data_IF_583668135006
#
_entry.id   IF_583668135006
#
_cell.length_a   1.000
_cell.length_b   1.000
_cell.length_c   1.000
_cell.angle_alpha   90.00
_cell.angle_beta   90.00
_cell.angle_gamma   90.00
#
_symmetry.space_group_name_H-M   'P 1'
#
loop_
_entity.id
_entity.type
_entity.pdbx_description
1 polymer ?
#
# COMPACT_ATOMS: atom_id res chain seq x y z
N UNK A 1 -8.48 14.00 17.81
CA UNK A 1 -8.35 14.69 16.22
C UNK A 1 -6.60 14.15 16.74
N UNK A 2 -5.91 13.22 15.77
CA UNK A 2 -4.67 13.15 15.57
C UNK A 2 -4.23 14.79 15.07
N UNK A 3 -3.05 15.33 15.47
CA UNK A 3 -2.39 16.95 15.38
C UNK A 3 -2.37 16.65 13.51
N UNK A 4 -2.42 18.53 13.61
CA UNK A 4 -2.47 18.42 12.18
C UNK A 4 -1.02 17.77 11.54
N UNK A 5 -0.95 16.91 10.24
CA UNK A 5 0.47 16.36 9.53
C UNK A 5 1.56 17.58 9.64
N UNK A 6 2.59 17.23 9.15
CA UNK A 6 3.44 18.25 9.79
C UNK A 6 4.41 18.47 8.28
N UNK A 7 3.96 17.35 7.45
CA UNK A 7 4.05 17.61 6.11
C UNK A 7 3.24 16.92 5.11
N UNK A 8 3.56 17.59 3.70
CA UNK A 8 2.04 17.09 2.74
C UNK A 8 2.96 17.16 1.42
N UNK A 9 2.58 16.50 0.77
CA UNK A 9 3.10 15.92 -0.80
C UNK A 9 1.72 15.93 -1.53
N UNK A 10 2.05 16.03 -2.76
CA UNK A 10 0.94 16.05 -3.72
C UNK A 10 0.61 14.48 -3.64
N UNK A 11 -0.73 14.27 -4.24
CA UNK A 11 -1.62 12.89 -4.06
C UNK A 11 -0.97 12.24 -5.65
N UNK A 12 -0.46 10.86 -5.29
CA UNK A 12 -0.31 10.10 -6.43
C UNK A 12 -1.77 9.82 -7.33
N UNK A 13 -1.68 10.14 -8.36
CA UNK A 13 -2.80 9.11 -9.13
C UNK A 13 -2.44 7.78 -9.01
N UNK A 14 -3.74 6.96 -8.96
CA UNK A 14 -4.24 5.62 -8.86
C UNK A 14 -3.46 4.74 -10.79
N UNK A 15 -2.40 4.83 -10.76
CA UNK A 15 -2.03 5.11 -12.59
C UNK A 15 -0.96 3.87 -12.39
N UNK A 16 -0.57 2.73 -12.86
CA UNK A 16 0.30 1.77 -13.19
C UNK A 16 1.45 2.41 -13.39
N UNK A 17 1.65 3.19 -14.31
CA UNK A 17 2.65 3.88 -15.18
C UNK A 17 3.44 4.57 -13.61
N UNK A 18 2.59 6.11 -13.08
CA UNK A 18 2.93 6.35 -12.27
C UNK A 18 3.28 5.44 -10.75
N UNK A 19 2.98 4.39 -10.41
CA UNK A 19 3.18 3.43 -9.48
C UNK A 19 4.78 3.02 -9.46
N UNK A 20 4.64 2.26 -11.05
CA UNK A 20 6.22 1.80 -11.41
C UNK A 20 7.60 2.37 -11.25
N UNK A 21 7.07 3.82 -11.79
CA UNK A 21 8.42 4.78 -12.12
C UNK A 21 8.49 4.95 -10.87
N UNK A 22 7.99 5.06 -9.92
CA UNK A 22 8.11 5.14 -7.68
C UNK A 22 8.75 3.94 -7.24
N UNK A 23 8.05 2.86 -7.83
CA UNK A 23 8.20 1.61 -7.44
C UNK A 23 9.83 1.21 -7.84
N UNK A 24 10.50 1.35 -9.28
CA UNK A 24 11.93 1.32 -9.35
C UNK A 24 13.09 2.24 -8.97
N UNK A 25 12.24 3.65 -8.73
CA UNK A 25 13.13 4.80 -8.30
C UNK A 25 13.48 4.22 -6.58
N UNK A 26 12.77 3.79 -5.99
CA UNK A 26 12.56 3.16 -4.92
C UNK A 26 13.51 1.93 -4.28
N UNK A 27 14.42 1.61 -5.73
CA UNK A 27 15.15 0.31 -5.71
C UNK A 27 14.65 -1.48 -5.91
N UNK A 28 13.60 -1.53 -6.31
CA UNK A 28 12.05 -2.48 -6.81
C UNK A 28 13.51 -3.19 -8.06
N UNK A 29 13.51 -4.48 -8.36
CA UNK A 29 13.88 -5.11 -9.51
C UNK A 29 12.89 -4.83 -10.64
N UNK A 30 13.55 -4.75 -11.76
CA UNK A 30 12.43 -4.82 -13.23
C UNK A 30 11.91 -5.50 -13.50
N UNK A 31 11.83 -6.68 -12.77
CA UNK A 31 11.22 -7.54 -12.96
C UNK A 31 9.82 -7.86 -12.17
N UNK A 32 9.83 -6.55 -11.21
CA UNK A 32 8.33 -6.02 -10.54
C UNK A 32 7.46 -5.08 -11.68
N UNK A 33 6.09 -5.16 -11.59
CA UNK A 33 5.71 -4.32 -11.87
C UNK A 33 4.02 -4.08 -11.32
N UNK A 34 3.32 -2.75 -11.03
CA UNK A 34 1.96 -2.85 -10.94
C UNK A 34 1.55 -2.70 -12.17
N UNK A 35 0.36 -3.68 -12.52
CA UNK A 35 -0.80 -3.48 -13.51
C UNK A 35 -2.22 -3.63 -13.12
N UNK A 36 -2.89 -2.99 -13.74
CA UNK A 36 -4.57 -2.85 -13.30
C UNK A 36 -5.62 -3.76 -13.35
N UNK A 37 -6.10 -4.05 -12.28
CA UNK A 37 -7.08 -5.41 -12.74
C UNK A 37 -8.40 -4.59 -12.81
N UNK A 38 -8.48 -4.73 -14.05
CA UNK A 38 -10.30 -4.68 -14.62
C UNK A 38 -11.14 -5.38 -14.36
N UNK A 39 -10.98 -6.84 -13.81
CA UNK A 39 -12.48 -7.24 -13.17
C UNK A 39 -11.58 -8.10 -11.90
N UNK A 40 -12.76 -8.34 -11.34
CA UNK A 40 -11.95 -9.18 -9.92
C UNK A 40 -12.66 -10.53 -9.92
N UNK A 41 -13.65 -11.18 -10.93
CA UNK A 41 -14.49 -12.08 -10.94
C UNK A 41 -13.08 -13.08 -11.50
N UNK A 42 -12.53 -12.88 -12.52
CA UNK A 42 -11.26 -13.92 -13.12
C UNK A 42 -10.32 -12.84 -13.95
N UNK A 43 -9.86 -12.52 -12.96
CA UNK A 43 -8.38 -11.71 -13.40
C UNK A 43 -6.71 -12.41 -13.66
N UNK A 44 -7.59 -13.55 -14.21
CA UNK A 44 -6.75 -14.53 -15.37
C UNK A 44 -5.85 -13.71 -16.01
N UNK A 45 -5.71 -12.24 -16.65
CA UNK A 45 -4.82 -11.96 -17.85
C UNK A 45 -3.44 -11.55 -17.30
N UNK A 46 -3.88 -11.91 -15.47
CA UNK A 46 -2.63 -10.47 -15.01
C UNK A 46 -1.06 -12.24 -14.59
N UNK A 47 0.08 -11.40 -14.66
CA UNK A 47 0.73 -12.45 -14.63
C UNK A 47 1.34 -12.83 -13.41
N UNK A 48 1.68 -14.26 -13.13
CA UNK A 48 1.18 -14.86 -11.81
C UNK A 48 2.91 -15.07 -11.32
N UNK A 49 3.28 -15.13 -10.17
CA UNK A 49 2.43 -14.68 -8.86
C UNK A 49 2.28 -13.36 -9.15
N UNK A 50 0.78 -13.03 -7.97
CA UNK A 50 0.39 -11.49 -7.55
C UNK A 50 1.17 -11.76 -6.45
N UNK A 51 2.02 -10.22 -6.21
CA UNK A 51 2.84 -10.02 -4.89
C UNK A 51 2.12 -9.02 -3.65
N UNK A 52 1.32 -8.18 -4.12
CA UNK A 52 0.69 -7.41 -3.15
C UNK A 52 -0.85 -6.56 -4.19
N UNK A 53 -1.77 -6.36 -3.51
CA UNK A 53 -2.97 -5.75 -4.06
C UNK A 53 -2.98 -4.16 -3.77
N UNK A 54 -3.22 -3.37 -4.34
CA UNK A 54 -3.62 -2.03 -3.99
C UNK A 54 -4.90 -1.26 -4.44
N UNK A 55 -6.06 -1.77 -3.22
CA UNK A 55 -7.21 -1.01 -3.43
C UNK A 55 -7.30 0.75 -3.12
N UNK A 56 -7.77 1.35 -4.45
CA UNK A 56 -8.37 2.77 -3.95
C UNK A 56 -9.74 2.64 -3.80
N UNK A 57 -10.35 3.39 -3.25
CA UNK A 57 -11.75 3.40 -2.63
C UNK A 57 -12.03 5.11 -2.44
N UNK A 58 -12.85 5.92 -2.53
CA UNK A 58 -13.50 6.87 -2.04
C UNK A 58 -13.78 7.15 -0.25
N UNK A 59 -13.28 8.10 0.70
CA UNK A 59 -13.74 8.14 1.67
C UNK A 59 -15.42 8.58 2.02
N UNK A 60 -16.23 7.71 1.78
CA UNK A 60 -17.30 8.07 1.98
C UNK A 60 -17.74 7.92 3.18
N UNK A 61 -19.24 8.21 3.86
CA UNK A 61 -19.36 8.06 5.47
C UNK A 61 -19.66 6.59 5.40
N UNK A 62 -20.10 5.82 5.01
CA UNK A 62 -19.92 4.09 4.56
C UNK A 62 -18.54 3.63 5.21
N UNK A 63 -17.27 4.42 4.60
CA UNK A 63 -16.04 3.75 4.25
C UNK A 63 -15.40 4.30 5.81
N UNK A 64 -15.92 5.38 5.98
CA UNK A 64 -15.77 5.92 7.97
C UNK A 64 -15.98 5.78 8.77
N UNK A 65 -17.50 5.34 8.90
CA UNK A 65 -18.28 4.37 9.58
C UNK A 65 -17.23 3.38 9.87
N UNK A 66 -17.72 2.15 9.16
CA UNK A 66 -16.75 0.69 9.14
C UNK A 66 -15.30 0.71 9.36
N UNK A 67 -14.30 2.32 8.71
CA UNK A 67 -13.33 2.05 9.53
C UNK A 67 -13.23 2.19 11.49
N UNK A 68 -14.32 3.67 11.54
CA UNK A 68 -14.54 3.83 13.00
C UNK A 68 -15.14 2.96 13.88
N UNK A 69 -15.81 1.91 13.43
CA UNK A 69 -16.38 0.35 14.04
C UNK A 69 -14.95 -0.56 13.99
N UNK A 70 -14.35 -0.71 13.10
CA UNK A 70 -12.96 -1.55 13.07
C UNK A 70 -11.80 -0.89 14.14
N UNK A 71 -11.93 0.06 14.83
CA UNK A 71 -10.96 0.40 15.24
C UNK A 71 -11.25 1.06 16.52
N UNK A 72 -12.87 0.99 16.81
CA UNK A 72 -13.00 1.58 18.08
C UNK A 72 -12.28 0.82 19.33
N UNK A 73 -12.20 -1.14 18.90
CA UNK A 73 -11.89 -1.66 20.00
C UNK A 73 -10.46 -1.85 19.98
N UNK A 74 -9.91 -1.82 18.40
CA UNK A 74 -8.39 -1.82 18.61
C UNK A 74 -7.58 -1.02 19.30
N UNK A 75 -6.09 -1.67 19.95
CA UNK A 75 -4.79 -0.68 20.44
C UNK A 75 -4.03 -0.39 19.14
N UNK A 76 -3.34 0.86 19.74
CA UNK A 76 -2.40 1.46 18.85
C UNK A 76 -0.93 0.37 18.69
N UNK A 77 -1.18 -0.16 17.23
CA UNK A 77 0.36 -1.37 17.38
C UNK A 77 1.65 0.02 17.77
N UNK A 78 2.58 -0.94 17.92
CA UNK A 78 3.61 -0.79 19.04
C UNK A 78 4.77 -1.82 18.15
N UNK A 79 4.42 -2.88 17.32
CA UNK A 79 5.44 -3.46 17.25
C UNK A 79 6.60 -3.57 16.32
N UNK A 80 7.56 -4.05 16.94
CA UNK A 80 8.94 -3.59 15.99
C UNK A 80 9.68 -5.04 15.95
N UNK A 81 10.82 -5.42 15.10
CA UNK A 81 11.68 -6.17 14.36
C UNK A 81 11.06 -7.44 13.49
N UNK A 82 12.21 -8.04 12.99
CA UNK A 82 12.10 -9.59 12.09
C UNK A 82 11.12 -10.28 12.71
N UNK A 83 10.80 -10.05 13.84
CA UNK A 83 9.55 -11.31 14.50
C UNK A 83 8.42 -10.85 14.23
N UNK A 84 8.09 -9.57 13.41
CA UNK A 84 6.24 -9.29 13.62
C UNK A 84 5.97 -9.40 11.80
N UNK A 85 4.65 -9.96 11.67
CA UNK A 85 4.23 -10.72 11.04
C UNK A 85 4.09 -9.87 9.46
N UNK A 86 4.49 -8.35 9.97
CA UNK A 86 4.31 -7.43 8.40
C UNK A 86 4.79 -6.10 8.67
N UNK A 87 6.10 -5.55 8.17
CA UNK A 87 6.09 -3.97 8.11
C UNK A 87 4.91 -2.99 7.76
N UNK A 88 4.12 -2.98 8.68
CA UNK A 88 3.45 -1.36 8.79
C UNK A 88 3.71 -0.67 8.93
N UNK A 89 3.82 0.55 7.65
CA UNK A 89 4.04 2.41 8.20
C UNK A 89 2.74 2.85 8.32
N UNK A 90 3.00 3.79 9.49
CA UNK A 90 1.49 4.74 9.90
C UNK A 90 1.69 5.93 9.30
N UNK A 91 0.53 6.44 8.56
CA UNK A 91 0.92 7.52 8.12
C UNK A 91 0.85 8.98 8.97
N UNK A 92 1.59 9.50 8.15
CA UNK A 92 1.92 10.82 9.04
C UNK A 92 2.39 12.05 7.85
N UNK A 93 2.70 12.28 6.54
CA UNK A 93 2.54 12.68 5.57
C UNK A 93 1.33 12.93 4.87
N UNK A 94 0.55 14.39 5.03
CA UNK A 94 -0.88 14.62 3.62
C UNK A 94 -0.59 13.79 2.63
N UNK A 95 -1.68 13.45 2.15
CA UNK A 95 -1.98 13.15 0.62
C UNK A 95 -0.52 11.84 0.48
N UNK A 96 0.05 11.50 1.10
CA UNK A 96 0.94 10.13 0.40
C UNK A 96 0.95 8.87 1.06
N UNK A 97 -0.89 8.53 1.22
CA UNK A 97 -1.40 7.39 1.15
C UNK A 97 -0.99 6.34 0.06
N UNK A 98 -1.03 6.44 -1.22
CA UNK A 98 -0.28 5.95 -2.46
C UNK A 98 1.11 5.74 -2.59
N UNK A 99 1.71 6.66 -1.79
CA UNK A 99 3.26 6.23 -1.10
C UNK A 99 3.48 5.19 -0.25
N UNK A 100 2.06 5.68 1.08
CA UNK A 100 2.19 4.56 1.54
C UNK A 100 1.90 3.15 1.48
N UNK A 101 0.74 2.73 0.67
CA UNK A 101 0.38 1.56 0.13
C UNK A 101 1.42 0.82 -0.86
N UNK A 102 2.41 1.87 -1.67
CA UNK A 102 3.36 1.01 -2.36
C UNK A 102 4.63 0.47 -1.65
N UNK A 103 5.02 1.41 0.03
CA UNK A 103 6.20 0.79 0.79
C UNK A 103 5.48 -0.46 1.52
N UNK A 104 4.13 -0.77 1.52
CA UNK A 104 3.66 -1.70 2.19
C UNK A 104 3.63 -3.01 1.37
N UNK A 105 3.62 -2.35 0.32
CA UNK A 105 3.44 -3.78 -1.19
C UNK A 105 4.75 -4.49 -1.43
N UNK A 106 5.57 -3.56 -1.22
CA UNK A 106 6.83 -3.48 -1.82
C UNK A 106 8.06 -4.63 0.00
N UNK A 107 7.71 -3.39 0.44
CA UNK A 107 8.37 -3.92 2.22
C UNK A 107 7.81 -5.44 2.44
N UNK A 108 7.01 -5.90 2.23
CA UNK A 108 6.10 -7.19 2.97
C UNK A 108 6.10 -8.85 1.56
N UNK A 109 5.76 -9.93 2.23
CA UNK A 109 5.44 -10.80 1.13
C UNK A 109 6.82 -11.29 0.33
N UNK A 110 6.36 -11.54 -0.53
CA UNK A 110 7.73 -12.59 -1.46
C UNK A 110 8.28 -10.96 -1.93
N UNK A 111 7.88 -9.86 -2.48
CA UNK A 111 7.96 -8.95 -3.08
C UNK A 111 9.56 -8.15 -2.16
N UNK A 112 9.33 -8.32 -1.52
CA UNK A 112 10.74 -7.67 -0.42
C UNK A 112 11.91 -7.98 -0.35
N UNK A 113 12.38 -9.21 -1.29
CA UNK A 113 13.06 -10.46 -1.91
C UNK A 113 13.59 -9.62 -3.20
N UNK A 114 12.81 -8.61 -3.78
CA UNK A 114 13.12 -8.01 -5.07
C UNK A 114 13.31 -6.62 -4.82
N UNK A 115 13.96 -6.38 -3.57
CA UNK A 115 14.12 -4.54 -3.17
C UNK A 115 16.11 -4.92 -3.44
N UNK A 116 16.77 -4.01 -4.22
CA UNK A 116 17.75 -3.97 -4.52
C UNK A 116 18.95 -3.65 -3.32
N UNK A 117 20.16 -4.24 -3.30
CA UNK A 117 21.09 -4.15 -2.15
C UNK A 117 21.30 -2.31 -2.00
N UNK A 118 21.31 -1.71 -1.05
CA UNK A 118 21.98 -0.76 -0.74
C UNK A 118 21.18 0.84 -1.47
N UNK A 119 19.46 0.08 -2.09
CA UNK A 119 18.88 1.22 -2.69
C UNK A 119 17.95 2.61 -1.48
N UNK A 120 17.19 3.10 -1.86
CA UNK A 120 16.44 3.97 -0.96
C UNK A 120 15.68 3.19 -0.25
N UNK A 121 15.25 2.17 -0.77
CA UNK A 121 13.92 1.51 0.54
C UNK A 121 14.58 0.33 1.14
N UNK A 122 16.18 -0.18 0.70
CA UNK A 122 16.40 -1.33 1.75
C UNK A 122 17.29 -0.26 2.76
N UNK A 123 17.82 1.10 2.47
CA UNK A 123 18.59 1.82 3.59
C UNK A 123 17.29 1.83 4.28
N UNK A 124 16.29 2.35 4.35
CA UNK A 124 14.94 3.20 5.39
C UNK A 124 14.39 1.72 5.88
N UNK A 125 14.29 0.69 5.04
CA UNK A 125 13.77 -0.77 5.88
C UNK A 125 15.32 -1.21 6.82
N UNK A 126 16.45 -1.11 6.69
CA UNK A 126 16.73 -1.28 8.10
C UNK A 126 17.45 -0.26 8.84
N UNK A 127 16.65 0.81 8.81
CA UNK A 127 16.84 1.71 10.02
C UNK A 127 14.90 1.84 10.47
N UNK A 128 13.99 1.41 9.75
CA UNK A 128 12.66 1.69 10.06
C UNK A 128 12.05 0.39 10.82
N UNK A 129 12.81 -1.28 10.41
CA UNK A 129 12.30 -2.19 11.39
C UNK A 129 12.82 -2.53 12.30
N UNK A 130 13.53 -2.21 13.27
CA UNK A 130 13.78 -2.19 14.43
C UNK A 130 12.93 -1.54 15.27
N UNK A 131 12.52 -0.78 14.64
CA UNK A 131 11.90 0.76 15.01
C UNK A 131 10.22 0.51 15.02
N UNK A 132 9.52 0.71 16.55
CA UNK A 132 8.27 1.20 16.79
C UNK A 132 7.65 1.88 15.62
N UNK A 133 6.54 2.22 15.49
CA UNK A 133 5.74 2.89 14.40
C UNK A 133 5.98 4.60 14.19
N UNK A 134 6.59 5.26 15.41
CA UNK A 134 6.22 6.44 15.51
C UNK A 134 7.79 6.81 14.93
N UNK A 135 9.12 6.03 15.33
CA UNK A 135 10.29 6.20 14.89
C UNK A 135 10.51 5.68 13.64
N UNK A 136 9.60 5.05 13.08
CA UNK A 136 9.31 4.68 11.71
C UNK A 136 9.15 6.01 10.77
N UNK A 137 7.76 6.56 11.36
CA UNK A 137 7.08 7.34 10.32
C UNK A 137 8.15 8.40 10.64
N UNK A 138 8.99 9.15 11.42
CA UNK A 138 10.54 10.12 11.66
C UNK A 138 11.32 9.56 10.56
N UNK A 139 11.83 8.46 10.69
CA UNK A 139 12.29 7.79 9.25
C UNK A 139 11.82 8.33 8.05
N UNK A 140 10.53 8.25 7.58
CA UNK A 140 10.16 8.62 6.49
C UNK A 140 9.70 9.89 6.69
N UNK A 141 9.24 10.71 7.84
CA UNK A 141 8.95 11.61 7.29
C UNK A 141 10.93 12.76 6.80
N UNK A 142 11.62 12.28 7.36
CA UNK A 142 12.81 13.02 7.23
C UNK A 142 13.77 12.25 5.96
N UNK A 143 13.04 11.18 5.59
CA UNK A 143 13.80 10.66 4.05
C UNK A 143 13.92 12.07 3.22
N UNK A 144 14.94 12.89 2.53
CA UNK A 144 14.86 13.69 1.51
C UNK A 144 14.84 12.60 0.08
N UNK A 145 15.48 11.64 -0.15
CA UNK A 145 15.42 10.33 -1.07
C UNK A 145 14.21 10.05 -1.55
N UNK A 146 13.28 9.86 -0.36
CA UNK A 146 11.87 9.22 -0.67
C UNK A 146 11.02 10.20 -1.20
N UNK A 147 11.37 11.68 -0.41
CA UNK A 147 10.62 12.86 -1.08
C UNK A 147 10.75 13.32 -2.19
N UNK A 148 12.36 13.23 -2.59
CA UNK A 148 12.52 13.39 -4.23
C UNK A 148 11.80 12.34 -5.07
N UNK A 149 11.67 10.75 -4.48
CA UNK A 149 11.53 9.97 -5.71
C UNK A 149 9.96 10.03 -5.60
N UNK A 150 9.10 10.28 -4.56
CA UNK A 150 7.48 10.84 -4.87
C UNK A 150 7.47 12.02 -5.66
N UNK A 151 8.21 13.27 -5.24
CA UNK A 151 7.96 14.60 -6.17
C UNK A 151 8.13 14.50 -7.49
N UNK A 152 8.86 13.34 -7.90
CA UNK A 152 9.52 13.42 -9.39
C UNK A 152 8.22 12.81 -9.86
N UNK A 153 6.92 11.68 -9.62
CA UNK A 153 5.98 11.48 -10.21
C UNK A 153 4.33 11.55 -10.08
N UNK A 154 4.77 12.45 -8.68
CA UNK A 154 3.43 13.35 -8.20
C UNK A 154 2.51 14.06 -8.83
N UNK A 155 3.31 14.50 -9.86
CA UNK A 155 3.20 15.73 -10.81
C UNK A 155 2.88 14.80 -12.45
N UNK A 156 3.12 13.68 -12.12
CA UNK A 156 2.51 12.92 -13.71
C UNK A 156 1.01 12.26 -13.38
N UNK A 157 0.83 11.60 -14.36
CA UNK A 157 -0.86 10.89 -14.45
C UNK A 157 -1.24 11.81 -15.41
N UNK A 158 -3.01 11.45 -15.89
CA UNK A 158 -3.53 11.82 -16.79
C UNK A 158 -4.58 13.16 -15.91
N UNK A 159 -4.71 12.73 -14.62
CA UNK A 159 -5.28 14.05 -13.86
C UNK A 159 -4.95 15.01 -13.76
N UNK A 160 -5.88 16.16 -13.74
CA UNK A 160 -5.35 17.14 -12.96
C UNK A 160 -4.43 17.09 -11.06
N UNK A 161 -3.64 17.52 -10.60
CA UNK A 161 -2.86 17.13 -10.00
C UNK A 161 -3.57 18.44 -8.65
N UNK A 162 -3.61 18.75 -7.99
CA UNK A 162 -4.18 19.97 -6.78
C UNK A 162 -3.13 20.78 -7.00
N UNK A 163 -3.59 22.13 -6.85
CA UNK A 163 -2.45 23.31 -6.85
C UNK A 163 -1.87 23.45 -5.35
N UNK A 164 -2.54 23.18 -4.15
CA UNK A 164 -1.95 22.87 -2.95
C UNK A 164 -1.79 21.65 -2.28
N UNK A 165 -0.79 21.10 -2.03
CA UNK A 165 -0.56 20.17 -0.93
C UNK A 165 -1.59 19.57 0.36
N UNK A 166 -1.91 20.97 0.68
CA UNK A 166 -2.66 21.22 1.48
C UNK A 166 -4.40 20.79 1.21
N UNK A 167 -4.90 20.51 -0.17
CA UNK A 167 -6.36 20.42 -0.68
C UNK A 167 -6.57 18.64 -0.28
N UNK A 168 -7.87 18.86 0.29
CA UNK A 168 -8.62 17.47 0.24
C UNK A 168 -8.28 16.57 -0.67
N UNK A 169 -8.23 15.28 -0.64
CA UNK A 169 -8.63 14.46 -1.86
C UNK A 169 -9.92 13.56 -1.13
N UNK A 170 -10.34 13.02 -1.66
CA UNK A 170 -11.75 12.21 -1.65
C UNK A 170 -11.15 10.74 -1.85
N UNK A 171 -10.15 10.07 -1.75
CA UNK A 171 -10.00 8.96 -2.30
C UNK A 171 -9.06 8.20 -1.21
N UNK A 172 -8.89 7.26 -0.98
CA UNK A 172 -7.79 6.14 -0.10
C UNK A 172 -7.33 5.30 -0.43
N UNK A 173 -6.17 4.69 -0.31
CA UNK A 173 -5.84 3.94 -0.68
C UNK A 173 -5.18 2.71 0.44
N UNK A 174 -5.26 1.43 -0.23
CA UNK A 174 -5.59 0.19 1.02
C UNK A 174 -4.62 -1.20 0.34
N UNK A 175 -3.33 -1.23 1.31
CA UNK A 175 -2.67 -2.68 0.87
C UNK A 175 -3.07 -3.83 1.45
N UNK A 176 -3.12 -4.74 1.06
CA UNK A 176 -3.36 -6.60 0.92
C UNK A 176 -1.93 -7.01 0.74
N UNK A 177 -1.56 -7.47 1.49
CA UNK A 177 0.26 -8.21 1.01
C UNK A 177 -0.11 -9.64 2.16
N UNK A 178 0.66 -10.30 1.26
CA UNK A 178 0.64 -12.08 2.14
C UNK A 178 2.02 -11.72 3.27
N UNK A 179 1.87 -12.18 4.56
CA UNK A 179 3.08 -11.95 5.41
C UNK A 179 3.94 -12.83 5.02
N UNK A 180 5.05 -13.25 5.40
CA UNK A 180 6.37 -13.61 5.06
C UNK A 180 6.14 -15.00 6.65
N UNK A 181 6.06 -14.31 7.55
CA UNK A 181 5.82 -15.33 9.01
C UNK A 181 5.06 -15.88 9.07
N UNK A 182 3.81 -15.93 9.20
CA UNK A 182 2.40 -16.61 9.14
C UNK A 182 1.74 -17.64 7.78
N UNK A 183 2.00 -16.41 6.79
CA UNK A 183 1.16 -16.75 5.11
C UNK A 183 0.39 -16.35 5.56
N UNK A 184 -0.67 -15.40 6.33
CA UNK A 184 -1.69 -14.84 6.10
C UNK A 184 -2.04 -13.57 5.47
N UNK A 185 -3.09 -13.47 4.72
CA UNK A 185 -3.50 -12.16 4.26
C UNK A 185 -3.76 -10.93 5.59
N UNK A 186 -2.97 -9.62 5.24
CA UNK A 186 -2.91 -8.88 5.86
C UNK A 186 -3.27 -7.68 5.40
N UNK A 187 -4.16 -6.72 5.80
CA UNK A 187 -4.91 -5.32 5.28
C UNK A 187 -3.73 -4.69 5.84
N UNK A 188 -2.70 -3.29 5.30
CA UNK A 188 -2.61 -2.59 5.95
C UNK A 188 -2.58 -1.24 5.27
N UNK A 189 -3.48 -0.52 6.27
CA UNK A 189 -3.73 1.49 5.91
C UNK A 189 -3.15 2.03 6.81
N UNK A 190 -2.01 2.79 6.26
CA UNK A 190 -1.29 3.75 7.00
C UNK A 190 -2.35 4.52 7.87
N UNK A 191 -3.64 4.80 7.67
CA UNK A 191 -4.67 5.43 8.55
C UNK A 191 -5.23 4.87 9.96
N UNK A 192 -5.30 3.73 9.60
CA UNK A 192 -5.62 2.53 10.93
C UNK A 192 -4.54 3.07 11.92
N UNK A 193 -5.05 2.49 13.10
CA UNK A 193 -4.28 1.85 14.44
C UNK A 193 -3.25 0.82 14.18
N UNK A 194 -3.05 0.09 12.64
CA UNK A 194 -2.55 -0.48 12.98
C UNK A 194 -2.62 -1.70 11.57
N UNK A 195 -2.05 -2.84 11.38
CA UNK A 195 -1.99 -4.03 10.43
C UNK A 195 -3.30 -4.56 10.65
N UNK A 196 -4.22 -5.59 9.76
CA UNK A 196 -5.28 -5.89 10.02
C UNK A 196 -4.63 -7.27 9.60
N UNK A 197 -4.40 -8.40 10.30
CA UNK A 197 -4.88 -10.16 9.61
C UNK A 197 -6.24 -10.20 10.00
N UNK A 198 -6.58 -10.54 8.38
CA UNK A 198 -7.67 -10.93 7.86
C UNK A 198 -8.30 -12.52 7.91
N UNK A 199 -7.69 -13.18 8.78
CA UNK A 199 -7.90 -13.98 9.36
C UNK A 199 -7.56 -15.41 7.93
N UNK A 200 -7.57 -15.04 6.96
CA UNK A 200 -7.70 -15.31 5.41
C UNK A 200 -5.97 -16.20 5.12
N UNK A 201 -5.98 -17.58 5.64
CA UNK A 201 -4.52 -17.86 5.00
C UNK A 201 -4.42 -18.71 4.33
N UNK A 202 -3.11 -17.96 3.53
CA UNK A 202 -2.73 -18.32 2.02
C UNK A 202 -1.91 -19.60 2.11
N UNK A 203 -2.52 -20.34 1.31
CA UNK A 203 -1.56 -21.88 0.39
C UNK A 203 -0.37 -21.21 0.43
N UNK A 204 0.44 -22.25 0.20
CA UNK A 204 1.82 -22.03 -0.33
C UNK A 204 1.59 -21.69 -2.10
N UNK A 205 0.65 -22.50 -2.64
CA UNK A 205 0.35 -22.64 -4.31
C UNK A 205 -0.72 -21.12 -4.47
N UNK A 206 -1.35 -20.42 -3.37
CA UNK A 206 -2.23 -19.08 -3.47
C UNK A 206 -1.20 -17.56 -3.17
N UNK A 207 -1.66 -16.91 -3.88
CA UNK A 207 -1.32 -15.07 -3.92
C UNK A 207 -2.27 -14.83 -3.12
N UNK A 208 -2.31 -13.29 -3.41
CA UNK A 208 -3.04 -12.15 -2.73
C UNK A 208 -4.17 -11.92 -3.91
N UNK A 209 -4.56 -12.85 -5.28
CA UNK A 209 -5.17 -12.77 -5.58
C UNK A 209 -6.47 -14.14 -5.71
N UNK A 210 -6.30 -15.02 -4.86
CA UNK A 210 -6.91 -16.08 -4.53
C UNK A 210 -8.52 -15.41 -4.38
N UNK A 211 -8.85 -16.26 -4.46
CA UNK A 211 -10.82 -16.45 -4.29
C UNK A 211 -11.20 -15.86 -2.70
N UNK A 212 -10.17 -16.29 -1.82
CA UNK A 212 -10.84 -15.75 -0.54
C UNK A 212 -10.39 -14.19 -0.43
N UNK A 213 -9.36 -13.72 -1.23
CA UNK A 213 -8.30 -12.63 -0.98
C UNK A 213 -9.31 -11.51 -2.31
N UNK A 214 -9.98 -11.76 -3.07
CA UNK A 214 -10.61 -10.99 -4.03
C UNK A 214 -12.13 -11.26 -3.74
N UNK A 215 -12.41 -12.07 -2.62
CA UNK A 215 -13.96 -12.16 -2.08
C UNK A 215 -13.87 -10.56 -1.07
N UNK A 216 -12.74 -10.79 -0.20
CA UNK A 216 -12.53 -9.55 0.56
C UNK A 216 -13.00 -8.45 -0.19
N UNK A 217 -11.80 -7.83 -1.26
CA UNK A 217 -11.58 -6.87 -1.87
C UNK A 217 -13.03 -6.37 -2.69
N UNK A 218 -13.88 -7.29 -3.04
CA UNK A 218 -14.89 -7.50 -3.95
C UNK A 218 -16.27 -7.16 -2.23
N UNK A 219 -16.08 -7.12 -1.44
CA UNK A 219 -16.64 -6.75 -0.17
C UNK A 219 -16.65 -5.55 0.13
N UNK A 220 -15.02 -4.83 -0.13
CA UNK A 220 -15.33 -3.38 0.09
C UNK A 220 -15.64 -2.69 -1.03
N UNK A 221 -15.75 -3.05 -2.51
CA UNK A 221 -16.40 -2.52 -3.53
C UNK A 221 -17.61 -2.80 -3.62
N UNK A 222 -18.46 -3.62 -2.93
CA UNK A 222 -19.71 -3.81 -2.76
C UNK A 222 -20.62 -3.22 -1.57
N UNK A 223 -19.96 -2.66 -0.83
CA UNK A 223 -20.34 -1.51 0.28
C UNK A 223 -20.32 -0.67 -0.28
N UNK A 224 -19.68 -0.28 -1.47
CA UNK A 224 -19.77 1.20 -1.75
C UNK A 224 -20.90 1.55 -2.87
N UNK A 225 -21.92 0.46 -2.93
CA UNK A 225 -22.96 0.52 -3.73
C UNK A 225 -23.26 1.71 -4.47
N UNK A 226 -23.29 3.01 -4.00
CA UNK A 226 -23.40 4.10 -4.98
C UNK A 226 -22.41 4.91 -5.85
N UNK A 227 -20.76 4.03 -5.32
CA UNK A 227 -19.75 4.96 -5.90
C UNK A 227 -18.94 4.32 -6.78
N UNK A 228 -18.95 5.25 -7.98
CA UNK A 228 -18.24 4.55 -9.09
C UNK A 228 -16.81 4.86 -9.09
N UNK A 229 -16.07 5.23 -8.05
CA UNK A 229 -14.67 5.92 -7.66
C UNK A 229 -13.49 4.86 -7.49
N UNK A 230 -13.61 3.79 -7.90
CA UNK A 230 -12.84 1.95 -7.06
C UNK A 230 -11.27 2.27 -8.27
N UNK A 231 -10.38 1.84 -7.93
CA UNK A 231 -9.52 1.28 -9.11
C UNK A 231 -8.56 0.33 -7.85
N UNK A 232 -8.30 -0.76 -8.57
CA UNK A 232 -7.74 -2.00 -7.86
C UNK A 232 -6.34 -2.19 -8.77
N UNK A 233 -5.10 -1.66 -8.34
CA UNK A 233 -3.60 -2.79 -8.92
C UNK A 233 -2.92 -3.75 -8.08
N UNK A 234 -2.59 -4.68 -8.78
CA UNK A 234 -2.02 -5.64 -8.30
C UNK A 234 -0.20 -5.30 -8.92
N UNK A 235 1.01 -5.58 -8.01
CA UNK A 235 1.88 -5.76 -8.08
C UNK A 235 2.53 -7.23 -8.41
N UNK A 236 2.81 -7.50 -9.83
CA UNK A 236 3.20 -8.55 -10.11
C UNK A 236 4.36 -8.89 -10.50
N UNK A 237 5.09 -10.24 -10.50
CA UNK A 237 6.50 -10.73 -10.96
C UNK A 237 6.21 -11.02 -12.63
N UNK A 238 7.13 -10.46 -13.39
CA UNK A 238 7.03 -10.44 -14.99
C UNK A 238 7.95 -10.75 -15.57
N UNK A 239 9.61 -12.03 -14.88
CA UNK A 239 9.97 -13.13 -15.32
C UNK A 239 9.19 -13.30 -15.97
N UNK A 240 9.75 -13.25 -17.71
CA UNK A 240 9.43 -13.97 -19.01
C UNK A 240 8.52 -13.53 -20.25
N UNK A 241 8.05 -12.12 -19.93
CA UNK A 241 6.98 -11.58 -20.79
C UNK A 241 8.33 -10.76 -21.48
N UNK A 242 8.96 -11.26 -21.96
CA UNK A 242 9.67 -9.49 -22.94
C UNK A 242 9.30 -9.94 -24.40
#
# INVERSE_FOLDING_TARGET
>A
MPGPYRKHFLPLESNPEVFNELLHRLGASPELTFQDVFTLDEPNFLPRPALAVILVLPTTETYEARKTALESSRPDYNGSGDGEPVVWFRQTINNACGLYALLHALSNGPASKFIESGCILARLLQTCIPCGPEQRSGALENSLELEQAHAAVAAKGDSLVPDNAEDDVDFHYICFVRSNVDGHLYELDGDCKGPIDTGIALSAEEDVLSPQALGLIRGYVEQEEESIGFNVMALVHTAGIS
#
